data_IF_403187858604
#
_entry.id   IF_403187858604
#
_cell.length_a   1.000
_cell.length_b   1.000
_cell.length_c   1.000
_cell.angle_alpha   90.00
_cell.angle_beta   90.00
_cell.angle_gamma   90.00
#
_symmetry.space_group_name_H-M   'P 1'
#
loop_
_entity.id
_entity.type
_entity.pdbx_description
1 polymer ?
#
# COMPACT_ATOMS: atom_id res chain seq x y z
N UNK A 1 4.87 27.71 19.53
CA UNK A 1 3.70 26.47 18.79
C UNK A 1 4.42 25.31 18.47
N UNK A 2 4.67 24.03 19.68
CA UNK A 2 5.50 23.10 19.39
C UNK A 2 4.76 21.93 18.15
N UNK A 3 5.23 22.20 17.44
CA UNK A 3 4.57 21.02 16.15
C UNK A 3 5.53 20.36 16.01
N UNK A 4 5.17 18.73 17.27
CA UNK A 4 6.10 17.96 17.53
C UNK A 4 6.06 16.70 16.24
N UNK A 5 7.18 16.60 15.07
CA UNK A 5 7.46 15.44 14.12
C UNK A 5 7.81 14.50 14.57
N UNK A 6 6.81 13.61 15.69
CA UNK A 6 7.25 12.62 16.78
C UNK A 6 5.54 12.02 17.30
N UNK A 7 4.65 12.29 16.71
CA UNK A 7 3.32 11.89 17.64
C UNK A 7 2.48 10.70 17.22
N UNK A 8 3.06 10.28 15.84
CA UNK A 8 2.92 9.06 15.61
C UNK A 8 3.81 7.74 16.16
N UNK A 9 4.47 7.82 16.99
CA UNK A 9 4.97 6.51 18.12
C UNK A 9 4.22 5.17 17.86
N UNK A 10 3.17 5.09 17.65
CA UNK A 10 2.39 4.00 17.34
C UNK A 10 3.16 2.81 16.89
N UNK A 11 3.62 1.62 17.27
CA UNK A 11 4.51 0.63 16.50
C UNK A 11 3.35 -0.17 15.71
N UNK A 12 3.77 -0.33 15.27
CA UNK A 12 2.51 -0.62 13.75
C UNK A 12 3.23 -2.73 14.18
N UNK A 13 2.39 -3.88 14.47
CA UNK A 13 2.29 -5.01 14.22
C UNK A 13 2.89 -5.54 12.64
N UNK A 14 3.55 -6.55 12.73
CA UNK A 14 3.22 -7.50 11.68
C UNK A 14 1.72 -7.88 10.74
N UNK A 15 1.41 -8.35 11.89
CA UNK A 15 -0.54 -8.32 11.34
C UNK A 15 -1.04 -7.02 10.87
N UNK A 16 -0.81 -6.08 11.80
CA UNK A 16 -1.20 -4.86 11.09
C UNK A 16 -0.81 -4.36 9.52
N UNK A 17 0.72 -4.57 9.40
CA UNK A 17 0.96 -4.08 8.48
C UNK A 17 0.52 -4.94 6.68
N UNK A 18 0.45 -6.44 7.34
CA UNK A 18 -0.25 -7.33 6.56
C UNK A 18 -1.70 -6.92 6.29
N UNK A 19 -2.28 -6.44 6.97
CA UNK A 19 -4.31 -6.36 7.15
C UNK A 19 -3.83 -5.31 6.04
N UNK A 20 -3.24 -3.85 6.43
CA UNK A 20 -3.08 -2.97 5.45
C UNK A 20 -2.93 -3.13 3.82
N UNK A 21 -1.71 -4.28 3.87
CA UNK A 21 -1.35 -4.25 2.14
C UNK A 21 -2.83 -4.95 1.57
N UNK A 22 -2.99 -6.33 2.51
CA UNK A 22 -4.45 -7.08 1.80
C UNK A 22 -5.81 -6.13 1.52
N UNK A 23 -6.43 -5.19 2.49
CA UNK A 23 -6.83 -4.43 2.57
C UNK A 23 -6.84 -3.51 1.52
N UNK A 24 -5.57 -2.82 1.49
CA UNK A 24 -5.64 -1.81 0.02
C UNK A 24 -5.36 -2.03 -1.30
N UNK A 25 -5.57 -3.47 -1.35
CA UNK A 25 -5.52 -4.87 -2.41
C UNK A 25 -6.62 -4.76 -2.68
N UNK A 26 -8.03 -4.94 -1.82
CA UNK A 26 -9.01 -5.18 -2.09
C UNK A 26 -9.33 -4.27 -2.53
N UNK A 27 -9.41 -2.80 -1.55
CA UNK A 27 -9.71 -1.68 -2.17
C UNK A 27 -9.28 -1.17 -3.59
N UNK A 28 -8.31 -1.94 -4.21
CA UNK A 28 -7.74 -1.30 -5.44
C UNK A 28 -8.30 -2.18 -6.87
N UNK A 29 -9.22 -3.08 -6.07
CA UNK A 29 -10.13 -4.00 -6.98
C UNK A 29 -11.10 -3.80 -7.68
N UNK A 30 -11.56 -2.65 -7.00
CA UNK A 30 -13.24 -2.50 -7.09
C UNK A 30 -13.06 -1.14 -7.77
N UNK A 31 -13.09 -0.82 -8.75
CA UNK A 31 -13.27 0.94 -9.75
C UNK A 31 -13.86 2.05 -9.09
N UNK A 32 -14.79 1.29 -8.42
CA UNK A 32 -15.20 2.74 -7.63
C UNK A 32 -14.68 3.13 -6.46
N UNK A 33 -13.62 2.89 -6.23
CA UNK A 33 -11.97 3.39 -5.36
C UNK A 33 -11.01 3.41 -5.69
N UNK A 34 -10.91 2.78 -6.55
CA UNK A 34 -9.30 2.76 -7.81
C UNK A 34 -9.51 3.15 -9.15
N UNK A 35 -10.24 4.39 -9.86
CA UNK A 35 -9.65 4.42 -11.34
C UNK A 35 -8.30 4.18 -11.42
N UNK A 36 -7.71 3.85 -12.92
CA UNK A 36 -6.48 3.31 -13.54
C UNK A 36 -4.90 3.94 -12.89
N UNK A 37 -5.48 5.33 -12.65
CA UNK A 37 -4.28 6.27 -12.39
C UNK A 37 -4.28 6.50 -10.53
N UNK A 38 -5.43 6.81 -10.35
CA UNK A 38 -5.55 7.41 -8.82
C UNK A 38 -6.94 6.81 -8.01
N UNK A 39 -6.40 6.66 -6.82
CA UNK A 39 -7.77 6.58 -5.99
C UNK A 39 -8.29 7.67 -5.66
N UNK A 40 -10.02 7.15 -5.56
CA UNK A 40 -10.57 8.04 -5.29
C UNK A 40 -10.51 8.83 -3.65
N UNK A 41 -11.29 10.02 -3.71
CA UNK A 41 -11.35 10.68 -1.99
C UNK A 41 -12.12 9.49 -1.26
N UNK A 42 -11.92 9.53 0.00
CA UNK A 42 -12.25 8.80 0.83
C UNK A 42 -12.17 7.29 0.89
N UNK A 43 -11.20 7.15 -0.15
CA UNK A 43 -11.02 5.74 -0.05
C UNK A 43 -9.77 5.15 1.47
N UNK A 44 -9.28 6.07 2.35
CA UNK A 44 -8.73 6.03 3.61
C UNK A 44 -9.52 5.59 4.79
N UNK A 45 -11.04 5.61 4.40
CA UNK A 45 -12.39 5.66 5.06
C UNK A 45 -12.64 4.59 4.87
N UNK A 46 -12.46 3.82 3.31
CA UNK A 46 -13.16 2.82 3.46
C UNK A 46 -12.07 1.52 3.63
N UNK A 47 -10.38 1.60 3.58
CA UNK A 47 -9.67 0.95 4.46
C UNK A 47 -9.83 0.94 5.69
N UNK A 48 -9.71 2.18 6.18
CA UNK A 48 -10.19 2.34 8.04
C UNK A 48 -11.14 1.30 8.29
N UNK A 49 -12.42 0.82 8.25
CA UNK A 49 -13.56 0.39 7.92
C UNK A 49 -13.12 -0.98 7.74
N UNK A 50 -12.55 -1.50 6.80
CA UNK A 50 -12.07 -2.58 6.82
C UNK A 50 -11.26 -3.37 7.69
N UNK A 51 -10.25 -2.37 7.84
CA UNK A 51 -9.10 -2.49 9.29
C UNK A 51 -9.47 -3.13 10.20
N UNK A 52 -10.69 -2.28 10.87
CA UNK A 52 -11.66 -2.54 11.62
C UNK A 52 -12.47 -3.63 11.94
N UNK A 53 -12.76 -4.60 10.56
CA UNK A 53 -12.90 -5.88 10.80
C UNK A 53 -11.74 -7.13 10.67
N UNK A 54 -10.48 -6.91 10.29
CA UNK A 54 -9.34 -7.21 10.47
C UNK A 54 -8.73 -7.39 11.47
N UNK A 55 -8.43 -6.35 11.68
CA UNK A 55 -8.07 -6.17 13.25
C UNK A 55 -8.47 -5.16 14.19
N UNK A 56 -9.81 -5.30 14.71
CA UNK A 56 -10.67 -4.73 15.55
C UNK A 56 -10.36 -3.76 16.55
N UNK A 57 -9.26 -4.67 17.48
CA UNK A 57 -8.40 -4.07 18.88
C UNK A 57 -7.78 -2.89 18.38
N UNK A 58 -7.42 -2.93 16.87
CA UNK A 58 -6.45 -1.72 16.55
C UNK A 58 -6.85 -0.67 16.76
N UNK A 59 -7.73 0.29 16.48
CA UNK A 59 -8.46 1.24 16.82
C UNK A 59 -7.89 2.43 15.97
N UNK A 60 -7.25 1.57 14.64
CA UNK A 60 -6.91 3.02 13.54
C UNK A 60 -7.63 3.63 12.99
N UNK A 61 -7.02 4.73 12.50
CA UNK A 61 -7.50 5.96 11.64
C UNK A 61 -7.11 5.93 10.88
N UNK A 62 -7.74 6.00 9.61
CA UNK A 62 -7.36 6.56 8.15
C UNK A 62 -6.51 7.96 8.58
N UNK A 63 -6.81 8.70 9.32
CA UNK A 63 -5.80 9.73 9.28
C UNK A 63 -5.71 10.34 10.65
N UNK A 64 -4.40 9.83 11.58
CA UNK A 64 -3.34 10.12 10.76
C UNK A 64 -2.06 8.58 10.64
N UNK A 65 -3.17 7.33 11.04
CA UNK A 65 -2.65 6.02 11.40
C UNK A 65 -2.14 5.73 10.04
N UNK A 66 -3.31 5.47 9.18
CA UNK A 66 -3.42 4.48 8.15
C UNK A 66 -2.71 5.30 6.98
N UNK A 67 -2.40 6.68 6.62
CA UNK A 67 -2.34 7.58 5.73
C UNK A 67 -0.39 7.51 5.82
N UNK A 68 -0.25 8.05 7.18
CA UNK A 68 1.64 7.93 7.47
C UNK A 68 1.64 6.58 7.18
N UNK A 69 1.03 5.41 7.57
CA UNK A 69 1.64 4.21 7.49
C UNK A 69 2.08 3.71 6.11
N UNK A 70 0.98 3.56 5.36
CA UNK A 70 0.73 3.65 3.49
C UNK A 70 1.92 4.61 3.28
N UNK A 71 2.06 5.73 3.56
CA UNK A 71 3.32 6.36 2.44
C UNK A 71 4.37 6.15 3.00
N UNK A 72 4.62 5.44 4.40
CA UNK A 72 6.48 4.87 4.46
C UNK A 72 6.40 3.94 4.04
N UNK A 73 5.81 2.45 3.66
CA UNK A 73 5.55 1.67 3.45
C UNK A 73 5.69 1.61 1.24
N UNK A 74 5.27 2.34 1.30
CA UNK A 74 5.39 2.85 -0.50
C UNK A 74 6.43 3.40 -0.49
N UNK A 75 7.39 4.29 0.32
CA UNK A 75 8.80 4.59 0.35
C UNK A 75 9.81 3.64 0.47
N UNK A 76 9.58 2.77 1.08
CA UNK A 76 10.27 1.63 1.27
C UNK A 76 10.43 0.63 0.30
N UNK A 77 8.84 0.34 -0.36
CA UNK A 77 9.26 -0.22 -1.54
C UNK A 77 9.90 0.29 -1.94
N UNK A 78 9.65 1.25 -2.41
CA UNK A 78 10.29 2.22 -4.21
C UNK A 78 11.58 2.30 -3.40
N UNK A 79 12.44 2.33 -2.83
CA UNK A 79 13.97 2.62 -2.40
C UNK A 79 14.63 0.79 -2.90
N UNK A 80 13.46 -0.04 -2.01
CA UNK A 80 13.88 -1.21 -2.31
C UNK A 80 14.23 -1.84 -4.49
N UNK A 81 12.63 -1.15 -4.38
CA UNK A 81 12.20 -0.93 -5.98
C UNK A 81 13.82 -0.62 -6.87
N UNK A 82 14.21 0.68 -6.39
CA UNK A 82 15.12 1.25 -7.09
C UNK A 82 16.45 0.60 -7.04
N UNK A 83 17.03 -0.02 -5.65
CA UNK A 83 18.09 -0.52 -5.08
C UNK A 83 17.95 -2.10 -6.64
N UNK A 84 17.23 -3.07 -6.26
CA UNK A 84 17.25 -3.33 -7.31
C UNK A 84 17.17 -3.34 -8.89
N UNK A 85 16.18 -2.52 -9.37
CA UNK A 85 17.03 -1.47 -10.91
C UNK A 85 18.54 -1.46 -10.97
N UNK A 86 19.21 -0.88 -9.72
CA UNK A 86 20.36 -0.41 -10.13
C UNK A 86 21.31 -1.53 -10.18
N UNK A 87 20.69 -2.81 -8.66
CA UNK A 87 21.69 -4.48 -9.45
C UNK A 87 21.05 -4.80 -10.80
N UNK A 88 20.19 -4.70 -10.67
CA UNK A 88 19.41 -5.29 -12.14
C UNK A 88 19.97 -4.73 -13.18
N UNK A 89 20.49 -3.70 -13.29
CA UNK A 89 21.26 -2.97 -14.58
C UNK A 89 23.15 -2.95 -14.37
N UNK A 90 23.60 -3.85 -13.50
CA UNK A 90 24.27 -4.48 -13.40
C UNK A 90 24.18 -6.17 -14.18
N UNK A 91 23.23 -6.90 -14.67
CA UNK A 91 22.72 -7.87 -14.40
C UNK A 91 21.38 -7.87 -14.96
N UNK A 92 21.28 -8.02 -16.43
CA UNK A 92 19.77 -8.09 -17.23
C UNK A 92 18.94 -9.68 -17.02
N UNK A 93 18.60 -10.08 -16.18
CA UNK A 93 17.37 -10.76 -16.60
C UNK A 93 16.15 -11.32 -15.86
N UNK A 94 15.61 -10.35 -14.73
CA UNK A 94 14.69 -10.84 -13.67
C UNK A 94 13.38 -9.32 -14.05
N UNK A 95 13.70 -8.32 -14.61
CA UNK A 95 13.10 -7.01 -14.91
C UNK A 95 11.43 -7.27 -15.05
N UNK A 96 11.37 -8.33 -16.07
CA UNK A 96 10.36 -8.79 -16.70
C UNK A 96 8.92 -9.40 -15.20
N UNK A 97 9.66 -9.82 -14.32
CA UNK A 97 9.04 -10.31 -13.14
C UNK A 97 8.61 -9.34 -12.29
N UNK A 98 9.58 -9.03 -12.02
CA UNK A 98 9.54 -7.47 -11.12
C UNK A 98 8.70 -6.72 -11.35
N UNK A 99 8.92 -5.75 -12.46
CA UNK A 99 7.67 -5.06 -13.68
C UNK A 99 6.10 -5.71 -13.78
N UNK A 100 6.03 -7.13 -13.74
CA UNK A 100 4.84 -8.22 -13.81
C UNK A 100 4.28 -7.55 -12.16
N UNK A 101 4.98 -7.97 -11.17
CA UNK A 101 4.83 -7.67 -10.00
C UNK A 101 3.88 -6.40 -9.40
N UNK A 102 4.90 -5.24 -9.82
CA UNK A 102 4.98 -3.94 -9.70
C UNK A 102 3.29 -3.59 -10.69
N UNK A 103 3.30 -3.54 -11.52
CA UNK A 103 1.94 -3.56 -12.49
C UNK A 103 1.07 -4.45 -11.81
N UNK A 104 1.13 -5.13 -11.46
CA UNK A 104 0.36 -5.92 -10.49
C UNK A 104 -0.38 -5.79 -9.34
N UNK A 105 0.45 -5.21 -8.40
CA UNK A 105 0.35 -4.24 -7.26
C UNK A 105 -0.23 -2.68 -7.73
N UNK A 106 0.20 -2.85 -8.84
CA UNK A 106 -0.45 -1.01 -9.30
C UNK A 106 -1.86 -0.96 -9.99
N UNK A 107 -2.26 -2.16 -10.61
CA UNK A 107 -2.94 -2.19 -11.67
C UNK A 107 -2.72 -3.43 -11.20
N UNK A 108 -4.27 -3.66 -10.28
CA UNK A 108 -4.73 -5.36 -9.92
C UNK A 108 -5.44 -6.07 -11.24
N UNK A 109 -4.50 -6.84 -11.24
CA UNK A 109 -4.81 -7.58 -12.95
C UNK A 109 -6.21 -7.85 -13.57
N UNK A 110 -5.63 -7.35 -14.92
CA UNK A 110 -6.45 -8.33 -15.81
C UNK A 110 -6.57 -9.54 -16.37
N UNK A 111 -7.76 -9.91 -16.31
CA UNK A 111 -8.43 -11.10 -16.47
C UNK A 111 -9.38 -11.23 -17.90
N UNK A 112 -8.49 -11.69 -18.96
CA UNK A 112 -9.49 -11.03 -20.03
C UNK A 112 -10.86 -12.08 -20.02
N UNK A 113 -11.73 -11.64 -20.80
CA UNK A 113 -13.18 -12.04 -21.40
C UNK A 113 -12.47 -13.07 -22.45
N UNK A 114 -12.77 -14.57 -22.17
CA UNK A 114 -13.61 -15.45 -22.92
C UNK A 114 -13.83 -16.54 -22.41
#
# INVERSE_FOLDING_TARGET
MNTGRGQNKRNWSVEEDRALIETLQEVAIDTNWKNEKRWRDGYLVRVEKLMALKVPMAGLKSNPHIESRWKYLKRKYNVVADMRVVLDSAGLRQQKKFNAIKTSMMNGVRYVVH
#
